data_IF_665092029869
#
_entry.id   IF_665092029869
#
_cell.length_a   1.000
_cell.length_b   1.000
_cell.length_c   1.000
_cell.angle_alpha   90.00
_cell.angle_beta   90.00
_cell.angle_gamma   90.00
#
_symmetry.space_group_name_H-M   'P 1'
#
loop_
_entity.id
_entity.type
_entity.pdbx_description
1 polymer ?
#
# COMPACT_ATOMS: atom_id res chain seq x y z
N UNK A 1 -24.17 -22.33 -24.41
CA UNK A 1 -24.12 -20.85 -23.51
C UNK A 1 -24.23 -19.76 -23.77
N UNK A 2 -24.85 -18.68 -23.44
CA UNK A 2 -24.46 -17.25 -23.82
C UNK A 2 -23.54 -16.60 -23.01
N UNK A 3 -22.44 -16.42 -23.15
CA UNK A 3 -21.53 -15.73 -22.17
C UNK A 3 -22.33 -14.37 -21.29
N UNK A 4 -22.16 -14.82 -20.06
CA UNK A 4 -22.77 -13.83 -19.28
C UNK A 4 -22.03 -12.28 -19.45
N UNK A 5 -22.83 -11.48 -19.42
CA UNK A 5 -22.09 -10.09 -19.73
C UNK A 5 -22.01 -9.61 -18.17
N UNK A 6 -20.85 -8.29 -18.06
CA UNK A 6 -21.10 -7.59 -16.59
C UNK A 6 -22.01 -6.24 -17.29
N UNK A 7 -21.78 -5.50 -16.03
CA UNK A 7 -22.21 -4.31 -16.58
C UNK A 7 -22.18 -3.47 -17.67
N UNK A 8 -20.76 -3.33 -17.23
CA UNK A 8 -19.97 -2.21 -18.17
C UNK A 8 -20.16 -2.83 -20.01
N UNK A 9 -20.14 -4.32 -20.12
CA UNK A 9 -19.97 -5.01 -21.28
C UNK A 9 -21.33 -4.99 -21.99
N UNK A 10 -22.43 -4.61 -21.57
CA UNK A 10 -23.70 -4.48 -21.61
C UNK A 10 -23.90 -3.35 -21.89
N UNK A 11 -23.46 -1.55 -20.99
CA UNK A 11 -23.58 -0.74 -21.50
C UNK A 11 -22.86 -0.07 -22.49
N UNK A 12 -21.22 -0.65 -22.69
CA UNK A 12 -20.65 -0.35 -24.43
C UNK A 12 -21.57 -1.10 -25.36
N UNK A 13 -22.28 -2.61 -25.35
CA UNK A 13 -23.03 -2.50 -26.30
C UNK A 13 -23.97 -1.92 -26.36
N UNK A 14 -24.49 -1.28 -25.67
CA UNK A 14 -25.82 -0.15 -25.96
C UNK A 14 -25.41 0.93 -26.23
N UNK A 15 -24.26 1.49 -26.37
CA UNK A 15 -23.74 2.40 -26.33
C UNK A 15 -22.62 2.30 -27.84
N UNK A 16 -22.54 1.41 -28.34
CA UNK A 16 -22.02 1.22 -30.13
C UNK A 16 -22.95 1.47 -31.13
N UNK A 17 -24.27 1.14 -30.58
CA UNK A 17 -25.34 1.64 -31.80
C UNK A 17 -25.94 2.86 -31.57
N UNK A 18 -25.35 3.45 -30.74
CA UNK A 18 -26.08 4.67 -30.68
C UNK A 18 -24.69 5.90 -30.71
N UNK A 19 -25.50 7.12 -32.03
CA UNK A 19 -24.79 8.00 -32.44
C UNK A 19 -24.99 9.05 -31.80
N UNK A 20 -25.98 9.24 -30.66
CA UNK A 20 -25.67 9.68 -29.65
C UNK A 20 -25.61 9.71 -28.11
N UNK A 21 -25.03 10.95 -27.66
CA UNK A 21 -24.49 10.35 -25.99
C UNK A 21 -25.83 9.72 -25.23
N UNK A 22 -26.19 9.34 -23.86
CA UNK A 22 -26.92 8.57 -23.70
C UNK A 22 -27.32 9.07 -21.68
N UNK A 23 -27.84 9.09 -21.59
CA UNK A 23 -28.53 9.45 -20.02
C UNK A 23 -28.36 8.29 -19.21
N UNK A 24 -28.09 7.63 -18.41
CA UNK A 24 -28.00 6.67 -17.04
C UNK A 24 -29.62 6.26 -17.44
N UNK A 25 -30.66 6.64 -17.37
CA UNK A 25 -31.51 6.14 -17.72
C UNK A 25 -32.08 5.39 -19.02
N UNK A 26 -31.54 6.38 -20.20
CA UNK A 26 -31.50 5.63 -21.07
C UNK A 26 -30.97 4.31 -22.00
N UNK A 27 -29.69 4.32 -21.18
CA UNK A 27 -28.71 2.96 -21.19
C UNK A 27 -29.58 2.15 -20.21
N UNK A 28 -29.93 2.44 -19.16
CA UNK A 28 -30.58 1.69 -18.38
C UNK A 28 -32.09 0.70 -19.25
N UNK A 29 -32.43 1.37 -19.84
CA UNK A 29 -33.78 0.98 -20.57
C UNK A 29 -33.54 0.42 -21.73
N UNK A 30 -32.07 1.29 -22.62
CA UNK A 30 -31.53 -0.38 -23.67
C UNK A 30 -31.18 -1.39 -22.89
N UNK A 31 -30.63 -1.88 -22.32
CA UNK A 31 -30.07 -2.69 -21.28
C UNK A 31 -30.85 -3.78 -20.89
N UNK A 32 -32.00 -3.34 -20.58
CA UNK A 32 -33.17 -4.71 -20.44
C UNK A 32 -34.10 -4.61 -21.28
N UNK A 33 -34.35 -3.84 -22.18
CA UNK A 33 -34.67 -4.17 -23.48
C UNK A 33 -34.54 -4.86 -24.45
N UNK A 34 -33.40 -5.31 -24.60
CA UNK A 34 -31.82 -5.85 -25.36
C UNK A 34 -31.80 -7.00 -24.30
N UNK A 35 -32.30 -7.41 -23.06
CA UNK A 35 -31.82 -8.61 -22.58
C UNK A 35 -30.28 -8.87 -21.81
N UNK A 36 -29.76 -7.65 -22.12
CA UNK A 36 -27.97 -6.93 -22.21
C UNK A 36 -27.72 -7.78 -20.81
N UNK A 37 -28.57 -7.23 -19.91
CA UNK A 37 -27.71 -7.79 -18.35
C UNK A 37 -29.06 -7.81 -17.52
N UNK A 38 -28.85 -8.35 -16.09
CA UNK A 38 -29.97 -8.61 -15.20
C UNK A 38 -29.30 -7.68 -13.94
N UNK A 39 -30.23 -6.96 -13.43
CA UNK A 39 -29.62 -6.05 -12.81
C UNK A 39 -30.65 -6.91 -11.02
N UNK A 40 -29.40 -6.77 -10.04
CA UNK A 40 -30.39 -7.25 -8.73
C UNK A 40 -30.09 -6.50 -7.68
N UNK A 41 -29.64 -5.22 -7.87
CA UNK A 41 -29.47 -4.19 -6.86
C UNK A 41 -31.17 -3.90 -6.49
N UNK A 42 -31.16 -2.92 -5.72
CA UNK A 42 -32.52 -2.63 -5.04
C UNK A 42 -32.61 -1.18 -5.79
N UNK A 43 -31.58 -0.05 -6.18
CA UNK A 43 -31.04 0.57 -6.44
C UNK A 43 -30.13 0.46 -8.01
N UNK A 44 -30.84 -0.12 -9.43
CA UNK A 44 -30.23 -0.82 -10.61
C UNK A 44 -29.70 0.84 -11.23
N UNK A 45 -30.51 2.41 -11.18
CA UNK A 45 -29.75 3.19 -11.53
C UNK A 45 -28.61 3.74 -11.34
N UNK A 46 -28.35 3.69 -10.34
CA UNK A 46 -27.55 4.17 -9.12
C UNK A 46 -26.26 3.32 -9.26
N UNK A 47 -26.38 1.84 -8.96
CA UNK A 47 -25.40 1.20 -9.84
C UNK A 47 -24.84 1.06 -11.14
N UNK A 48 -25.41 1.55 -12.28
CA UNK A 48 -25.33 1.61 -13.12
C UNK A 48 -24.12 2.97 -13.63
N UNK A 49 -24.54 3.97 -13.08
CA UNK A 49 -23.67 5.03 -12.58
C UNK A 49 -22.74 5.07 -12.03
N UNK A 50 -22.87 4.37 -11.19
CA UNK A 50 -20.80 4.32 -10.50
C UNK A 50 -20.75 3.44 -11.34
N UNK A 51 -20.65 2.50 -12.28
CA UNK A 51 -20.03 1.51 -12.92
C UNK A 51 -19.64 2.46 -14.45
N UNK A 52 -20.28 3.07 -15.32
CA UNK A 52 -20.30 4.19 -15.87
C UNK A 52 -19.57 4.97 -15.92
N UNK A 53 -19.51 5.75 -14.63
CA UNK A 53 -18.14 6.95 -14.40
C UNK A 53 -17.12 6.53 -13.66
N UNK A 54 -17.03 5.19 -13.05
CA UNK A 54 -15.64 4.38 -12.79
C UNK A 54 -14.68 4.49 -14.13
N UNK A 55 -15.61 3.86 -15.32
CA UNK A 55 -14.82 3.59 -16.53
C UNK A 55 -15.00 5.04 -17.25
N UNK A 56 -15.39 5.84 -16.63
CA UNK A 56 -15.00 7.68 -17.83
C UNK A 56 -14.00 8.22 -17.82
N UNK A 57 -13.45 8.57 -18.96
CA UNK A 57 -11.94 9.35 -19.14
C UNK A 57 -12.21 10.28 -18.01
N UNK A 58 -11.67 11.42 -17.68
CA UNK A 58 -11.20 12.63 -16.80
C UNK A 58 -11.45 12.06 -15.10
N UNK A 59 -12.21 11.21 -14.92
CA UNK A 59 -13.08 10.66 -13.83
C UNK A 59 -12.61 10.01 -12.93
N UNK A 60 -11.13 10.26 -12.19
CA UNK A 60 -10.17 9.78 -11.04
C UNK A 60 -10.12 9.92 -9.90
N UNK A 61 -11.23 9.34 -9.07
CA UNK A 61 -11.67 9.26 -7.69
C UNK A 61 -10.74 7.67 -7.43
N UNK A 62 -10.41 7.42 -5.53
CA UNK A 62 -9.82 6.14 -5.31
C UNK A 62 -10.35 4.74 -6.24
N UNK A 63 -11.75 4.58 -6.05
CA UNK A 63 -12.30 3.25 -6.67
C UNK A 63 -12.16 3.85 -8.58
N UNK A 64 -12.03 4.68 -9.09
CA UNK A 64 -12.10 4.10 -10.59
C UNK A 64 -11.20 3.43 -10.91
N UNK A 65 -12.22 2.85 -12.11
CA UNK A 65 -11.19 1.84 -12.66
C UNK A 65 -10.06 2.39 -13.83
N UNK A 66 -8.96 2.19 -13.80
CA UNK A 66 -7.83 2.30 -15.02
C UNK A 66 -8.30 1.93 -16.29
N UNK A 67 -9.30 0.87 -16.45
CA UNK A 67 -9.66 0.81 -17.51
C UNK A 67 -10.64 1.57 -18.10
N UNK A 68 -10.49 2.81 -19.35
CA UNK A 68 -11.48 4.25 -19.07
C UNK A 68 -12.44 3.35 -20.78
N UNK A 69 -13.81 3.65 -20.83
CA UNK A 69 -14.77 3.40 -21.74
C UNK A 69 -15.54 4.11 -22.45
N UNK A 70 -15.69 4.91 -21.79
CA UNK A 70 -16.65 6.14 -21.98
C UNK A 70 -16.49 7.14 -21.68
N UNK A 71 -16.89 8.10 -22.11
CA UNK A 71 -17.00 9.92 -22.43
C UNK A 71 -17.81 10.21 -21.66
N UNK A 72 -17.73 11.19 -20.24
CA UNK A 72 -19.20 11.65 -19.85
C UNK A 72 -19.08 13.10 -20.02
N UNK A 73 -20.13 13.70 -20.38
CA UNK A 73 -20.91 15.00 -20.58
C UNK A 73 -21.67 15.79 -19.66
N UNK A 74 -20.29 16.65 -18.67
CA UNK A 74 -21.00 16.83 -17.53
C UNK A 74 -22.32 18.34 -17.59
N UNK A 75 -22.36 18.38 -18.90
CA UNK A 75 -23.18 19.72 -19.29
C UNK A 75 -24.91 19.04 -19.55
N UNK A 76 -25.08 17.93 -20.49
CA UNK A 76 -26.23 16.60 -20.38
C UNK A 76 -26.29 16.17 -19.70
N UNK A 77 -24.91 15.36 -18.82
CA UNK A 77 -25.25 14.71 -17.79
C UNK A 77 -25.48 12.56 -18.49
N UNK A 78 -24.75 13.13 -19.73
CA UNK A 78 -24.98 12.04 -21.03
C UNK A 78 -23.83 11.04 -20.72
N UNK A 79 -23.56 9.68 -21.60
CA UNK A 79 -22.57 9.04 -21.63
C UNK A 79 -21.94 8.66 -23.55
N UNK A 80 -21.12 8.93 -23.97
CA UNK A 80 -21.01 8.43 -24.56
C UNK A 80 -19.38 7.26 -24.97
N UNK A 81 -19.25 6.64 -26.16
CA UNK A 81 -17.77 5.67 -25.76
C UNK A 81 -17.09 6.53 -26.33
N UNK A 82 -15.63 6.07 -25.84
CA UNK A 82 -14.64 6.02 -26.19
C UNK A 82 -14.16 6.02 -27.44
N UNK A 83 -14.34 6.44 -28.98
CA UNK A 83 -14.12 6.07 -30.30
C UNK A 83 -12.51 5.88 -31.07
N UNK A 84 -12.35 4.94 -31.66
CA UNK A 84 -11.17 4.66 -31.84
C UNK A 84 -9.86 5.68 -33.01
N UNK A 85 -10.83 6.67 -33.15
CA UNK A 85 -10.17 8.01 -34.03
C UNK A 85 -9.71 9.51 -32.34
N UNK A 86 -10.29 9.31 -30.86
CA UNK A 86 -10.06 9.27 -30.13
C UNK A 86 -9.04 8.70 -29.37
N UNK A 87 -8.59 7.47 -30.04
CA UNK A 87 -7.36 6.93 -29.58
C UNK A 87 -6.08 7.31 -29.60
N UNK A 88 -6.34 7.96 -31.17
CA UNK A 88 -4.71 8.65 -32.20
C UNK A 88 -4.62 10.06 -31.73
N UNK A 89 -5.60 11.00 -31.11
CA UNK A 89 -5.16 12.14 -30.76
C UNK A 89 -4.93 12.34 -29.27
N UNK A 90 -4.92 11.53 -28.22
CA UNK A 90 -4.16 11.74 -26.96
C UNK A 90 -2.70 10.04 -26.54
N UNK A 91 -2.12 10.19 -27.51
CA UNK A 91 -0.93 9.17 -26.78
C UNK A 91 -0.26 9.99 -26.10
N UNK A 92 -0.04 11.19 -25.53
CA UNK A 92 0.47 11.58 -24.47
C UNK A 92 -0.88 11.74 -23.28
N UNK A 93 -0.27 10.46 -22.64
CA UNK A 93 -1.04 11.13 -20.72
C UNK A 93 -1.04 12.37 -20.43
N UNK A 94 -1.69 13.05 -21.27
CA UNK A 94 -1.84 14.95 -20.08
C UNK A 94 -2.13 14.02 -18.79
N UNK A 95 -0.83 14.33 -18.19
CA UNK A 95 -1.02 14.26 -16.41
C UNK A 95 -2.36 14.95 -16.07
N UNK A 96 -3.44 14.43 -15.34
CA UNK A 96 -4.48 15.67 -14.81
C UNK A 96 -3.65 16.08 -13.81
N UNK A 97 -4.51 17.48 -13.45
CA UNK A 97 -3.63 18.12 -12.15
C UNK A 97 -3.83 17.12 -10.68
N UNK A 98 -4.88 16.27 -10.80
CA UNK A 98 -5.22 15.03 -9.71
C UNK A 98 -3.80 13.94 -9.97
N UNK A 99 -3.24 13.59 -10.93
CA UNK A 99 -2.45 12.58 -11.25
C UNK A 99 -1.31 12.99 -10.94
N UNK A 100 -0.54 14.48 -11.25
CA UNK A 100 0.16 15.16 -11.01
C UNK A 100 0.61 15.81 -9.06
N UNK A 101 -0.32 15.65 -8.83
CA UNK A 101 -0.53 16.17 -7.53
C UNK A 101 -0.27 14.67 -6.46
N UNK A 102 -0.67 13.36 -6.95
CA UNK A 102 -0.67 12.01 -6.43
C UNK A 102 0.57 11.53 -6.51
N UNK A 103 1.66 12.06 -7.81
CA UNK A 103 3.23 12.23 -8.28
C UNK A 103 3.89 12.44 -7.61
N UNK A 104 3.44 13.87 -7.38
CA UNK A 104 4.19 14.90 -6.18
C UNK A 104 4.41 14.49 -4.90
N UNK A 105 2.91 13.66 -4.11
CA UNK A 105 2.77 13.34 -2.70
C UNK A 105 3.86 12.01 -2.76
N UNK A 106 3.62 10.82 -3.79
CA UNK A 106 4.58 10.03 -3.83
C UNK A 106 5.82 10.33 -3.66
N UNK A 107 6.35 11.12 -4.70
CA UNK A 107 7.62 11.36 -5.00
C UNK A 107 8.14 12.43 -3.53
N UNK A 108 7.60 12.83 -3.01
CA UNK A 108 7.99 13.82 -1.78
C UNK A 108 7.80 12.76 -0.62
N UNK A 109 7.30 11.72 -0.52
CA UNK A 109 7.07 10.09 0.43
C UNK A 109 8.49 9.71 0.55
N UNK A 110 8.89 9.71 -0.83
CA UNK A 110 9.98 8.87 -1.07
C UNK A 110 10.97 9.50 -0.58
N UNK A 111 11.39 11.07 -0.67
CA UNK A 111 12.55 11.63 -0.58
C UNK A 111 12.49 12.00 0.71
N UNK A 112 10.97 11.98 1.45
CA UNK A 112 10.88 12.03 3.20
C UNK A 112 11.46 11.10 3.63
N UNK A 113 11.35 9.56 3.31
CA UNK A 113 11.67 8.15 3.85
C UNK A 113 13.25 8.08 3.46
N UNK A 114 13.60 8.59 2.63
CA UNK A 114 15.19 8.99 2.80
C UNK A 114 15.48 9.33 3.24
N UNK A 115 15.32 11.24 3.73
CA UNK A 115 15.93 11.82 4.40
C UNK A 115 16.10 11.12 5.59
N UNK A 116 14.78 11.02 6.01
CA UNK A 116 14.45 9.86 8.02
C UNK A 116 16.14 9.23 8.08
N UNK A 117 15.75 7.92 6.77
CA UNK A 117 16.67 7.04 6.74
C UNK A 117 18.18 7.31 6.96
N UNK A 118 18.49 8.46 6.14
CA UNK A 118 20.07 9.11 6.33
C UNK A 118 19.69 9.69 7.40
N UNK A 119 19.26 10.10 8.44
CA UNK A 119 19.26 10.54 9.98
C UNK A 119 19.33 9.17 11.06
N UNK A 120 18.93 8.10 10.36
CA UNK A 120 18.81 7.03 11.38
C UNK A 120 20.34 6.76 11.12
N UNK A 121 20.79 6.49 10.28
CA UNK A 121 22.07 6.26 9.42
C UNK A 121 23.26 7.43 10.67
N UNK A 122 23.13 8.36 10.77
CA UNK A 122 23.70 9.50 11.40
C UNK A 122 23.69 8.95 12.75
N UNK A 123 22.97 7.98 13.72
CA UNK A 123 23.09 8.04 15.05
C UNK A 123 23.92 7.28 15.57
N UNK A 124 24.81 7.27 16.85
CA UNK A 124 25.62 6.04 17.06
C UNK A 124 24.88 4.81 17.48
N UNK A 125 25.81 4.00 16.98
CA UNK A 125 25.42 2.65 17.39
C UNK A 125 24.47 2.43 19.15
N UNK A 126 24.44 3.30 19.90
CA UNK A 126 24.39 2.56 21.37
C UNK A 126 22.71 3.60 21.03
N UNK A 127 22.32 5.12 20.65
CA UNK A 127 21.27 5.64 20.36
C UNK A 127 20.45 4.90 19.32
N UNK A 128 21.20 3.76 18.61
CA UNK A 128 19.90 3.31 17.33
C UNK A 128 19.73 1.92 18.11
N UNK A 129 20.07 1.11 19.27
CA UNK A 129 19.93 0.38 19.93
C UNK A 129 18.70 0.91 20.87
N UNK A 130 19.13 2.06 21.47
CA UNK A 130 17.64 2.58 22.23
C UNK A 130 16.40 3.09 21.24
N UNK A 131 16.57 3.57 20.54
CA UNK A 131 15.58 4.00 19.31
C UNK A 131 15.14 2.61 18.89
N UNK A 132 15.55 1.30 18.24
CA UNK A 132 14.58 0.21 18.12
C UNK A 132 14.40 -0.48 19.49
N UNK A 133 14.70 -0.01 20.70
CA UNK A 133 13.71 -0.58 21.94
C UNK A 133 12.56 0.27 21.86
N UNK A 134 12.90 1.74 21.89
CA UNK A 134 11.69 2.37 21.90
C UNK A 134 10.23 2.15 21.10
N UNK A 135 11.06 2.26 19.86
CA UNK A 135 9.90 1.69 18.37
C UNK A 135 9.15 -0.07 18.48
N UNK A 136 10.17 -0.73 19.17
CA UNK A 136 9.66 -1.73 20.19
C UNK A 136 8.22 -2.07 20.54
N UNK A 137 8.90 -1.07 21.83
CA UNK A 137 7.63 -0.33 22.80
C UNK A 137 6.29 0.29 21.80
N UNK A 138 6.03 1.12 21.09
CA UNK A 138 5.30 1.50 20.26
C UNK A 138 4.48 0.39 19.78
N UNK A 139 5.51 -0.78 19.27
CA UNK A 139 4.63 -1.83 18.72
C UNK A 139 4.25 -2.95 20.15
N UNK A 140 3.99 -2.68 20.92
CA UNK A 140 3.17 -3.21 22.18
C UNK A 140 4.22 -4.09 22.60
N UNK A 141 5.30 -4.00 22.50
CA UNK A 141 6.54 -5.24 23.23
C UNK A 141 6.42 -4.76 24.75
N UNK A 142 7.01 -5.20 25.66
CA UNK A 142 6.72 -4.81 26.70
C UNK A 142 8.00 -5.70 27.48
N UNK A 143 8.42 -4.78 28.83
CA UNK A 143 9.77 -5.48 29.82
C UNK A 143 11.02 -5.53 28.94
N UNK A 144 11.09 -4.62 28.10
CA UNK A 144 12.23 -4.36 26.67
C UNK A 144 13.73 -4.01 27.96
N UNK A 145 14.85 -4.56 27.37
CA UNK A 145 16.45 -4.76 28.46
C UNK A 145 17.14 -4.06 27.09
N UNK A 146 18.03 -3.22 27.33
CA UNK A 146 19.10 -2.66 26.83
C UNK A 146 20.72 -3.78 27.38
N UNK A 147 21.34 -4.54 26.40
CA UNK A 147 21.89 -5.45 27.43
C UNK A 147 23.44 -4.21 27.31
N UNK A 148 24.04 -4.00 28.50
CA UNK A 148 25.28 -3.55 28.64
C UNK A 148 26.51 -4.49 27.92
N UNK A 149 27.57 -3.91 26.54
CA UNK A 149 28.31 -4.06 26.20
C UNK A 149 29.18 -5.87 26.51
N UNK A 150 28.52 -6.64 26.48
CA UNK A 150 29.00 -8.14 26.49
C UNK A 150 29.31 -8.88 25.43
N UNK A 151 30.09 -9.90 25.71
CA UNK A 151 30.35 -10.92 25.00
C UNK A 151 29.24 -12.17 24.66
N UNK A 152 27.70 -11.57 24.48
CA UNK A 152 26.16 -12.24 24.99
C UNK A 152 26.14 -12.54 23.60
N UNK A 153 27.44 -12.72 22.44
CA UNK A 153 27.28 -13.32 20.76
C UNK A 153 26.00 -12.51 20.04
N UNK A 154 25.78 -11.19 20.20
CA UNK A 154 25.21 -9.97 19.54
C UNK A 154 23.79 -10.04 19.93
N UNK A 155 23.21 -10.43 21.28
CA UNK A 155 22.01 -9.49 21.74
C UNK A 155 22.48 -8.30 22.20
N UNK A 156 21.67 -7.32 21.53
CA UNK A 156 21.52 -6.03 21.97
C UNK A 156 20.27 -5.45 22.80
N UNK A 157 19.51 -6.30 23.39
CA UNK A 157 18.07 -6.15 23.95
C UNK A 157 17.54 -7.20 23.67
N UNK A 158 16.38 -7.30 24.64
CA UNK A 158 15.44 -8.79 24.92
C UNK A 158 14.16 -7.70 25.42
N UNK A 159 13.05 -8.53 25.49
CA UNK A 159 11.68 -8.27 26.03
C UNK A 159 10.70 -9.33 25.85
N UNK A 160 9.28 -8.99 26.04
CA UNK A 160 8.33 -9.60 25.67
C UNK A 160 7.10 -9.16 24.85
N UNK A 161 6.77 -9.89 23.92
CA UNK A 161 5.39 -9.85 23.19
C UNK A 161 4.37 -10.53 23.41
N UNK A 162 3.73 -9.85 23.73
CA UNK A 162 2.12 -10.45 24.27
C UNK A 162 0.90 -11.21 23.04
N UNK A 163 0.90 -12.62 23.32
CA UNK A 163 0.28 -13.30 21.82
C UNK A 163 -0.83 -13.88 23.07
N UNK A 164 -2.40 -13.17 22.13
CA UNK A 164 -3.27 -13.87 22.71
C UNK A 164 -3.37 -13.98 24.24
N UNK A 165 -3.12 -14.71 25.31
CA UNK A 165 -2.89 -15.10 26.51
C UNK A 165 -1.82 -15.50 26.77
N UNK A 166 -0.81 -15.41 26.56
CA UNK A 166 0.41 -15.49 26.05
C UNK A 166 1.65 -14.83 25.99
N UNK A 167 3.24 -14.34 26.83
CA UNK A 167 3.87 -13.97 26.22
C UNK A 167 4.63 -14.68 25.87
N UNK A 168 5.42 -14.48 24.85
CA UNK A 168 6.62 -14.53 23.81
C UNK A 168 7.68 -13.98 24.02
N UNK A 169 9.00 -14.62 24.25
CA UNK A 169 10.43 -13.80 25.03
C UNK A 169 10.87 -14.02 23.46
N UNK A 170 11.46 -12.49 23.23
CA UNK A 170 12.02 -12.03 22.46
C UNK A 170 13.00 -11.57 22.29
N UNK A 171 14.41 -11.28 21.97
CA UNK A 171 15.53 -11.32 21.35
C UNK A 171 15.79 -10.00 20.43
N UNK A 172 16.59 -8.99 20.60
CA UNK A 172 16.75 -8.35 19.46
C UNK A 172 18.01 -8.05 19.09
N UNK A 173 18.57 -7.51 17.91
CA UNK A 173 19.99 -7.15 17.39
C UNK A 173 20.03 -5.93 16.38
N UNK A 174 20.59 -4.88 16.56
CA UNK A 174 20.26 -3.45 16.14
C UNK A 174 21.98 -3.40 15.35
N UNK A 175 21.96 -3.28 14.49
CA UNK A 175 23.40 -3.45 13.16
C UNK A 175 23.17 -2.04 12.05
N UNK A 176 23.63 -0.90 13.08
CA UNK A 176 23.76 0.48 12.12
C UNK A 176 24.69 0.25 10.94
N UNK A 177 24.34 0.16 9.48
CA UNK A 177 25.18 -0.35 8.43
C UNK A 177 24.96 0.84 7.80
N UNK A 178 26.09 1.46 7.11
CA UNK A 178 26.15 2.42 6.49
C UNK A 178 25.30 1.69 4.55
N UNK A 179 26.22 1.18 3.85
CA UNK A 179 26.09 0.66 2.54
C UNK A 179 26.40 -0.86 2.48
N UNK A 180 26.55 -1.79 3.13
CA UNK A 180 27.20 -3.20 3.07
C UNK A 180 25.43 -3.58 3.30
N UNK A 181 25.16 -4.74 2.84
CA UNK A 181 24.44 -5.93 3.05
C UNK A 181 24.69 -6.13 4.17
N UNK A 182 23.44 -7.24 5.09
CA UNK A 182 23.50 -7.59 5.70
C UNK A 182 23.86 -9.09 5.66
N UNK A 183 24.87 -10.06 5.62
CA UNK A 183 24.37 -11.19 4.96
C UNK A 183 24.12 -12.27 5.85
N UNK A 184 24.10 -13.67 5.16
CA UNK A 184 23.99 -14.77 6.36
C UNK A 184 24.86 -15.31 7.68
N UNK A 185 25.60 -14.83 7.32
CA UNK A 185 27.04 -15.22 8.59
C UNK A 185 26.26 -14.53 9.79
N UNK A 186 25.83 -13.38 9.54
CA UNK A 186 25.71 -12.12 10.97
C UNK A 186 23.88 -13.06 11.23
N UNK A 187 23.03 -13.09 10.46
CA UNK A 187 22.00 -13.95 11.18
C UNK A 187 22.31 -15.31 11.73
N UNK A 188 23.13 -15.91 11.08
CA UNK A 188 23.24 -17.29 11.39
C UNK A 188 24.25 -16.86 13.23
N UNK A 189 24.48 -15.79 13.13
CA UNK A 189 25.76 -15.62 14.63
C UNK A 189 24.69 -15.24 15.50
N UNK A 190 23.68 -14.31 15.09
CA UNK A 190 22.73 -14.01 15.68
C UNK A 190 21.59 -15.40 16.00
N UNK A 191 21.15 -15.67 15.40
CA UNK A 191 20.52 -17.44 15.82
C UNK A 191 20.97 -17.91 17.06
N UNK A 192 22.32 -18.07 17.04
CA UNK A 192 23.22 -18.84 17.62
C UNK A 192 23.07 -18.48 19.01
N UNK A 193 23.01 -17.03 18.97
CA UNK A 193 22.71 -16.87 20.41
C UNK A 193 21.02 -16.83 21.09
N UNK A 194 19.99 -16.25 20.27
CA UNK A 194 19.00 -16.68 20.22
C UNK A 194 18.43 -18.09 21.13
N UNK A 195 19.25 -18.97 20.15
CA UNK A 195 18.70 -20.22 20.33
C UNK A 195 18.71 -20.79 21.48
N UNK A 196 17.45 -21.21 22.37
CA UNK A 196 17.09 -22.17 23.72
C UNK A 196 16.92 -21.26 24.46
N UNK A 197 17.20 -19.77 23.90
CA UNK A 197 16.80 -18.74 25.59
C UNK A 197 15.59 -18.06 25.00
N UNK A 198 15.02 -17.69 23.80
CA UNK A 198 14.31 -16.73 22.93
C UNK A 198 13.58 -17.62 22.05
N UNK A 199 11.98 -17.07 21.76
CA UNK A 199 11.08 -17.91 21.35
C UNK A 199 11.29 -17.02 19.97
N UNK A 200 11.60 -16.09 19.50
CA UNK A 200 12.22 -14.85 18.39
C UNK A 200 13.02 -13.84 18.30
N UNK A 201 13.65 -14.13 17.29
CA UNK A 201 14.73 -12.85 17.44
C UNK A 201 14.31 -12.20 16.33
N UNK A 202 14.69 -10.77 16.55
CA UNK A 202 14.11 -9.31 15.87
C UNK A 202 15.68 -8.74 15.43
N UNK A 203 15.73 -8.57 13.73
CA UNK A 203 17.11 -8.28 13.18
C UNK A 203 17.44 -7.05 12.58
N UNK A 204 17.10 -6.00 13.81
CA UNK A 204 17.00 -4.77 12.66
C UNK A 204 18.50 -4.28 12.02
N UNK A 205 18.61 -3.52 11.08
CA UNK A 205 19.72 -2.88 10.65
C UNK A 205 19.15 -1.50 9.92
N UNK A 206 19.81 -0.61 9.83
CA UNK A 206 20.09 0.24 8.88
C UNK A 206 20.08 0.62 7.50
N UNK A 207 20.55 -0.39 6.89
CA UNK A 207 20.66 -1.09 5.67
C UNK A 207 19.88 -1.97 5.25
N UNK A 208 20.24 -3.38 4.03
CA UNK A 208 19.31 -4.19 3.79
C UNK A 208 19.87 -5.20 3.83
N UNK A 209 19.18 -6.44 3.79
CA UNK A 209 19.99 -7.78 3.45
C UNK A 209 20.42 -8.16 2.28
N UNK A 210 21.07 -9.38 2.66
CA UNK A 210 21.32 -10.32 1.22
C UNK A 210 20.18 -11.23 1.11
N UNK A 211 20.49 -11.79 0.07
CA UNK A 211 19.24 -12.67 -0.79
C UNK A 211 19.49 -13.87 0.75
N UNK A 212 20.65 -14.17 0.62
CA UNK A 212 20.87 -15.36 1.30
C UNK A 212 20.29 -15.34 3.05
N UNK A 213 20.91 -13.96 3.74
CA UNK A 213 20.57 -13.81 4.76
C UNK A 213 19.04 -13.79 4.84
N UNK A 214 18.34 -13.15 3.99
CA UNK A 214 16.60 -13.68 3.97
C UNK A 214 16.34 -15.02 4.03
N UNK A 215 17.00 -15.59 2.50
CA UNK A 215 16.81 -17.59 3.08
C UNK A 215 16.86 -17.76 3.98
N UNK A 216 17.94 -17.77 4.86
CA UNK A 216 18.46 -17.90 6.07
C UNK A 216 17.52 -17.30 7.28
N UNK A 217 16.73 -16.70 7.40
CA UNK A 217 15.88 -15.80 8.47
C UNK A 217 14.77 -16.95 9.01
N UNK A 218 14.20 -17.91 8.30
CA UNK A 218 13.55 -18.93 8.89
C UNK A 218 13.41 -20.39 8.40
N UNK A 219 14.56 -21.28 9.58
CA UNK A 219 14.40 -22.20 9.13
C UNK A 219 13.71 -22.57 9.99
N UNK A 220 13.74 -24.43 9.38
CA UNK A 220 12.90 -25.50 10.67
C UNK A 220 13.69 -26.37 11.53
N UNK A 221 13.26 -26.15 12.54
CA UNK A 221 13.76 -26.46 13.75
C UNK A 221 14.84 -25.34 14.46
N UNK A 222 14.89 -24.21 14.13
CA UNK A 222 15.65 -23.10 15.14
C UNK A 222 14.34 -21.66 15.10
N UNK A 223 15.21 -21.00 16.03
CA UNK A 223 14.12 -19.96 16.35
C UNK A 223 14.06 -18.93 14.51
N UNK A 224 13.34 -18.33 14.63
CA UNK A 224 12.38 -17.85 13.66
C UNK A 224 13.30 -16.27 14.14
N UNK A 225 14.16 -15.40 12.69
CA UNK A 225 14.24 -14.45 12.92
C UNK A 225 13.50 -13.68 11.70
N UNK A 226 12.89 -12.49 12.73
CA UNK A 226 12.43 -11.38 11.65
C UNK A 226 13.07 -9.93 11.16
N UNK A 227 13.82 -10.28 9.87
CA UNK A 227 14.29 -9.07 9.41
C UNK A 227 13.62 -7.93 9.36
N UNK A 228 14.19 -6.76 9.80
CA UNK A 228 13.50 -5.26 10.13
C UNK A 228 14.65 -4.41 9.02
N UNK A 229 14.61 -3.98 7.74
CA UNK A 229 15.52 -3.15 7.08
C UNK A 229 15.54 -1.95 6.99
N UNK A 230 16.54 -0.61 6.67
CA UNK A 230 16.20 0.46 6.55
C UNK A 230 14.76 1.22 6.48
N UNK A 231 14.41 0.97 5.16
CA UNK A 231 13.03 1.42 4.82
C UNK A 231 11.90 0.93 5.61
N UNK A 232 12.15 -0.29 5.88
CA UNK A 232 10.82 -1.09 7.20
C UNK A 232 10.92 -0.43 8.70
N UNK A 233 11.94 0.23 9.10
CA UNK A 233 11.81 1.14 10.03
C UNK A 233 11.46 2.20 10.05
N UNK A 234 11.74 2.72 8.50
CA UNK A 234 11.07 4.22 8.41
C UNK A 234 9.71 4.09 8.10
N UNK A 235 9.29 2.80 7.40
CA UNK A 235 7.37 3.01 7.37
C UNK A 235 6.96 2.58 9.04
N UNK A 236 7.77 1.98 9.74
CA UNK A 236 7.32 1.68 11.48
C UNK A 236 6.92 2.72 11.72
N UNK A 237 8.18 3.55 11.76
CA UNK A 237 7.90 5.18 12.00
C UNK A 237 6.59 5.62 11.80
N UNK A 238 6.27 6.24 10.63
CA UNK A 238 5.60 6.71 10.17
C UNK A 238 4.25 6.00 10.76
N UNK A 239 3.65 4.33 10.37
CA UNK A 239 2.66 3.67 10.76
C UNK A 239 2.15 4.36 12.11
N UNK A 240 3.35 4.25 12.88
CA UNK A 240 3.44 4.46 14.69
C UNK A 240 3.45 6.27 15.54
N UNK A 241 3.80 6.95 14.32
CA UNK A 241 4.14 8.23 14.32
C UNK A 241 4.87 8.73 15.57
N UNK A 242 6.06 7.61 15.33
CA UNK A 242 7.08 7.32 15.92
C UNK A 242 8.41 8.70 15.49
N UNK A 243 8.28 9.77 15.87
CA UNK A 243 9.34 10.95 15.79
C UNK A 243 8.98 11.94 14.00
N UNK A 244 7.41 11.14 14.20
CA UNK A 244 6.83 11.41 12.68
C UNK A 244 6.01 12.78 13.35
N UNK A 245 5.96 13.84 12.31
CA UNK A 245 4.24 14.68 12.99
C UNK A 245 4.16 14.66 11.31
N UNK A 246 2.73 14.57 11.19
CA UNK A 246 1.97 15.02 9.88
C UNK A 246 0.73 15.61 10.10
N UNK A 247 0.31 16.34 9.32
CA UNK A 247 -0.94 16.99 8.77
C UNK A 247 -1.61 16.37 7.61
N UNK A 248 -2.76 16.13 7.58
CA UNK A 248 -3.56 15.88 7.05
C UNK A 248 -4.41 16.66 5.23
N UNK A 249 -4.11 16.18 5.03
CA UNK A 249 -4.49 17.29 3.40
C UNK A 249 -5.17 16.46 2.36
N UNK A 250 -6.58 16.59 2.78
CA UNK A 250 -7.84 16.01 1.97
C UNK A 250 -7.72 16.45 0.34
N UNK A 251 -8.14 15.72 -0.34
CA UNK A 251 -7.81 15.65 -1.65
C UNK A 251 -9.46 15.86 -2.23
N UNK A 252 -10.36 16.92 -2.24
CA UNK A 252 -11.46 16.92 -2.90
C UNK A 252 -11.58 16.43 -4.44
N UNK A 253 -12.61 16.03 -4.78
CA UNK A 253 -12.86 15.56 -6.00
C UNK A 253 -14.69 16.07 -6.51
N UNK A 254 -14.94 16.07 -7.22
CA UNK A 254 -15.95 16.80 -8.03
C UNK A 254 -17.14 15.43 -8.67
N UNK A 255 -17.91 15.32 -7.53
CA UNK A 255 -18.51 14.28 -7.40
C UNK A 255 -20.59 14.56 -7.39
N UNK A 256 -20.36 15.84 -8.14
CA UNK A 256 -21.61 16.24 -7.76
C UNK A 256 -22.83 15.86 -8.55
N UNK A 257 -22.77 15.44 -9.82
CA UNK A 257 -23.40 14.56 -10.32
C UNK A 257 -24.17 13.62 -9.33
N UNK A 258 -23.71 12.56 -8.55
CA UNK A 258 -23.77 12.10 -7.41
C UNK A 258 -25.47 12.15 -6.43
N UNK A 259 -25.22 13.82 -6.53
CA UNK A 259 -26.58 14.07 -5.88
C UNK A 259 -27.32 14.99 -6.94
N UNK A 260 -27.26 15.19 -8.15
CA UNK A 260 -28.21 15.90 -9.23
C UNK A 260 -29.30 14.53 -9.85
N UNK A 261 -29.04 13.24 -9.71
CA UNK A 261 -29.28 12.07 -10.22
C UNK A 261 -30.63 11.72 -9.30
#
# INVERSE_FOLDING_TARGET
MKKRRTIIEAAIEVLKHSEETLSVSEIYAKIIENSLYEFHAQDPLSVLRVELRGHSVGIDYPSASSKKYFLYDEGSRTFGLVNAQTKHDNTKKEATPLSILRELHNKYTHEFKAKTLRQLKGLNPYDFELFCKNLLERYGFHNLIVTKKSRDGGIDGHGKLKIGLAYMNVAFQCKRWGSNKIGRKEIDAFRGAVQGEYEQGLFFTTSSFSKEAEESSIKRGAVPIILIDGDMIVDFMIDKHFGIEYEELPIYINALDNVLS
#
